data_IF_685004376797
#
_entry.id   IF_685004376797
#
_cell.length_a   1.000
_cell.length_b   1.000
_cell.length_c   1.000
_cell.angle_alpha   90.00
_cell.angle_beta   90.00
_cell.angle_gamma   90.00
#
_symmetry.space_group_name_H-M   'P 1'
#
loop_
_entity.id
_entity.type
_entity.pdbx_description
1 polymer ?
#
# COMPACT_ATOMS: atom_id res chain seq x y z
N UNK A 1 16.70 11.83 1.68
CA UNK A 1 16.63 10.27 1.27
C UNK A 1 15.72 10.16 0.36
N UNK A 2 16.23 9.12 -0.58
CA UNK A 2 15.53 8.36 -1.59
C UNK A 2 14.84 6.95 -0.96
N UNK A 3 13.87 6.68 -0.93
CA UNK A 3 12.83 5.91 -0.16
C UNK A 3 12.86 4.75 -1.73
N UNK A 4 13.34 3.40 -1.49
CA UNK A 4 13.87 2.09 -2.47
C UNK A 4 13.45 1.34 -2.14
N UNK A 5 13.00 1.28 -0.50
CA UNK A 5 12.01 -0.20 0.02
C UNK A 5 11.43 0.29 0.93
N UNK A 6 10.64 -1.12 1.73
CA UNK A 6 10.04 -0.73 3.01
C UNK A 6 10.84 -0.34 4.56
N UNK A 7 11.85 -0.61 4.37
CA UNK A 7 12.96 -0.33 5.43
C UNK A 7 13.48 1.04 5.35
N UNK A 8 13.53 1.63 4.54
CA UNK A 8 14.17 2.88 3.84
C UNK A 8 12.87 3.62 4.02
N UNK A 9 11.58 3.62 4.07
CA UNK A 9 10.57 4.07 3.93
C UNK A 9 9.82 4.03 5.76
N UNK A 10 10.13 2.66 6.60
CA UNK A 10 9.92 3.15 8.22
C UNK A 10 10.87 3.75 8.69
N UNK A 11 11.71 3.62 8.16
CA UNK A 11 13.16 4.37 9.20
C UNK A 11 12.92 5.47 8.31
N UNK A 12 12.68 6.02 7.40
CA UNK A 12 12.11 7.93 7.03
C UNK A 12 10.52 8.53 7.93
N UNK A 13 10.05 7.78 7.82
CA UNK A 13 9.07 7.68 8.35
C UNK A 13 9.14 7.88 10.03
N UNK A 14 9.94 7.27 10.90
CA UNK A 14 10.60 7.27 12.58
C UNK A 14 11.72 8.61 12.19
N UNK A 15 12.32 9.15 11.49
CA UNK A 15 12.89 10.31 11.34
C UNK A 15 12.84 11.83 11.48
N UNK A 16 10.69 11.56 11.55
CA UNK A 16 10.56 12.74 10.95
C UNK A 16 10.36 13.68 12.76
N UNK A 17 10.32 14.29 12.25
CA UNK A 17 10.28 15.56 13.57
C UNK A 17 8.22 14.88 14.43
N UNK A 18 7.83 15.03 13.74
CA UNK A 18 6.82 14.39 13.84
C UNK A 18 6.14 13.39 13.93
N UNK A 19 5.78 12.51 14.95
CA UNK A 19 5.06 10.64 14.80
C UNK A 19 4.22 10.65 13.75
N UNK A 20 4.86 9.84 12.82
CA UNK A 20 4.06 9.35 11.36
C UNK A 20 2.77 8.14 11.68
N UNK A 21 1.64 8.20 11.24
CA UNK A 21 0.92 7.11 10.93
C UNK A 21 0.84 6.86 9.76
N UNK A 22 1.36 5.11 8.96
CA UNK A 22 1.62 4.91 7.84
C UNK A 22 0.09 3.95 7.67
N UNK A 23 -0.39 4.32 6.37
CA UNK A 23 -1.90 3.89 5.81
C UNK A 23 -1.35 2.30 4.68
N UNK A 24 -2.14 2.05 4.49
CA UNK A 24 -1.80 0.86 3.80
C UNK A 24 -3.12 0.12 3.35
N UNK A 25 -3.06 0.21 1.69
CA UNK A 25 -4.07 -0.51 1.24
C UNK A 25 -3.67 -1.00 -0.11
N UNK A 26 -4.33 -2.75 0.54
CA UNK A 26 -3.50 -3.80 0.04
C UNK A 26 -4.53 -3.93 -1.00
N UNK A 27 -4.55 -4.36 -2.81
CA UNK A 27 -4.73 -4.48 -3.67
C UNK A 27 -4.71 -6.03 -4.17
N UNK A 28 -5.19 -6.71 -4.91
CA UNK A 28 -5.27 -8.04 -5.79
C UNK A 28 -5.28 -7.39 -7.36
N UNK A 29 -4.55 -8.02 -7.85
CA UNK A 29 -4.92 -7.59 -9.40
C UNK A 29 -5.58 -8.72 -9.89
N UNK A 30 -6.78 -7.98 -10.79
CA UNK A 30 -7.91 -8.91 -11.24
C UNK A 30 -8.04 -8.36 -12.47
N UNK A 31 -8.46 -9.45 -13.47
CA UNK A 31 -8.36 -9.66 -14.65
C UNK A 31 -10.07 -9.90 -15.09
N UNK A 32 -10.35 -8.61 -15.77
CA UNK A 32 -12.28 -8.68 -15.93
C UNK A 32 -12.43 -10.04 -16.87
N UNK A 33 -14.14 -10.01 -16.40
CA UNK A 33 -14.24 -11.45 -17.38
C UNK A 33 -14.33 -11.28 -18.54
N UNK A 34 -14.68 -9.99 -19.21
CA UNK A 34 -14.71 -9.89 -20.63
C UNK A 34 -12.88 -9.30 -21.11
N UNK A 35 -12.09 -9.62 -20.30
CA UNK A 35 -11.00 -8.93 -21.20
C UNK A 35 -10.44 -10.02 -22.74
N UNK A 36 -9.85 -9.17 -23.53
CA UNK A 36 -9.38 -9.84 -24.91
C UNK A 36 -7.82 -10.31 -24.84
N UNK A 37 -7.38 -11.31 -25.45
CA UNK A 37 -6.49 -12.46 -25.56
C UNK A 37 -5.34 -11.65 -25.08
N UNK A 38 -4.81 -10.59 -25.58
CA UNK A 38 -4.06 -9.78 -25.26
C UNK A 38 -3.94 -9.01 -23.55
N UNK A 39 -5.02 -9.16 -22.81
CA UNK A 39 -4.99 -8.26 -21.67
C UNK A 39 -4.50 -9.35 -20.88
N UNK A 40 -5.61 -10.70 -21.70
CA UNK A 40 -5.25 -11.74 -20.69
C UNK A 40 -3.34 -12.45 -20.33
N UNK A 41 -2.64 -12.47 -21.74
CA UNK A 41 -1.52 -12.83 -21.55
C UNK A 41 -0.69 -11.95 -20.89
N UNK A 42 -1.17 -10.39 -21.06
CA UNK A 42 -0.21 -9.38 -20.37
C UNK A 42 -0.68 -9.06 -18.76
N UNK A 43 -2.18 -10.14 -18.31
CA UNK A 43 -2.15 -10.36 -17.00
C UNK A 43 -1.07 -11.75 -16.29
N UNK A 44 -1.10 -13.03 -17.33
CA UNK A 44 -0.46 -13.65 -17.15
C UNK A 44 1.05 -13.89 -16.92
N UNK A 45 1.77 -12.31 -17.37
CA UNK A 45 3.37 -12.04 -17.05
C UNK A 45 3.06 -10.99 -16.04
N UNK A 46 1.97 -10.82 -15.29
CA UNK A 46 2.04 -9.90 -14.33
C UNK A 46 2.21 -8.51 -14.68
N UNK A 47 1.96 -7.84 -16.03
CA UNK A 47 1.55 -6.87 -16.63
C UNK A 47 0.32 -6.41 -17.34
N UNK A 48 -0.45 -5.74 -16.24
CA UNK A 48 -1.72 -5.15 -16.49
C UNK A 48 -2.85 -5.82 -15.71
N UNK A 49 -3.69 -5.67 -15.75
CA UNK A 49 -5.08 -5.65 -15.52
C UNK A 49 -5.69 -4.81 -14.16
N UNK A 50 -6.84 -4.63 -13.73
CA UNK A 50 -7.77 -3.79 -13.07
C UNK A 50 -6.91 -3.98 -11.32
N UNK A 51 -6.80 -3.18 -10.71
CA UNK A 51 -7.01 -3.35 -8.95
C UNK A 51 -8.23 -3.08 -8.34
N UNK A 52 -7.70 -4.20 -7.47
CA UNK A 52 -9.15 -4.00 -6.59
C UNK A 52 -8.99 -4.00 -5.00
N UNK A 53 -8.72 -3.19 -4.33
CA UNK A 53 -8.40 -2.87 -2.73
C UNK A 53 -9.25 -4.21 -2.12
N UNK A 54 -8.56 -4.98 -1.18
CA UNK A 54 -9.08 -6.05 -0.69
C UNK A 54 -9.21 -5.66 0.86
N UNK A 55 -7.67 -4.79 1.31
CA UNK A 55 -7.82 -4.55 2.69
C UNK A 55 -7.10 -2.89 3.42
N UNK A 56 -7.70 -2.49 3.94
CA UNK A 56 -6.95 -1.12 4.63
C UNK A 56 -6.54 -1.10 5.91
N UNK A 57 -5.41 -1.08 6.26
CA UNK A 57 -5.06 -0.68 7.76
C UNK A 57 -4.09 0.33 8.00
N UNK A 58 -3.98 0.84 9.15
CA UNK A 58 -3.49 1.65 9.51
C UNK A 58 -2.37 1.16 10.89
N UNK A 59 -1.03 1.89 11.09
CA UNK A 59 -0.76 1.51 12.01
C UNK A 59 0.82 2.65 12.17
N UNK A 60 1.16 3.06 13.76
CA UNK A 60 2.29 4.10 13.84
C UNK A 60 3.62 3.90 13.42
N UNK A 61 4.31 4.48 12.66
CA UNK A 61 5.67 4.23 12.23
C UNK A 61 6.27 3.35 13.73
N UNK A 62 5.92 3.49 14.70
CA UNK A 62 6.55 2.78 15.82
C UNK A 62 5.89 1.03 16.10
N UNK A 63 4.65 1.04 15.80
CA UNK A 63 4.07 -0.63 15.57
C UNK A 63 4.78 -1.01 14.60
N UNK A 64 5.12 -0.73 13.44
CA UNK A 64 5.62 -1.80 11.87
C UNK A 64 6.84 -1.95 12.59
N UNK A 65 6.96 -3.73 12.67
CA UNK A 65 8.00 -4.16 12.01
C UNK A 65 8.64 -4.49 10.93
N UNK A 66 9.12 -5.61 10.69
CA UNK A 66 9.84 -6.03 8.97
C UNK A 66 8.79 -6.02 8.30
N UNK A 67 8.82 -5.94 6.73
CA UNK A 67 7.58 -6.34 5.90
C UNK A 67 7.25 -7.58 6.02
N UNK A 68 8.60 -8.44 6.33
CA UNK A 68 7.94 -9.69 6.39
C UNK A 68 7.04 -10.19 7.82
N UNK A 69 6.99 -9.39 8.77
CA UNK A 69 6.13 -9.05 9.56
C UNK A 69 5.16 -8.99 9.00
N UNK A 70 4.73 -7.81 8.60
CA UNK A 70 3.44 -7.15 7.90
C UNK A 70 2.85 -8.52 6.88
N UNK A 71 3.64 -8.89 6.12
CA UNK A 71 3.19 -9.59 5.06
C UNK A 71 2.28 -11.31 6.13
N UNK A 72 3.17 -11.70 7.14
CA UNK A 72 2.63 -12.48 8.08
C UNK A 72 1.03 -11.90 9.02
N UNK A 73 1.01 -11.13 9.32
CA UNK A 73 0.05 -10.57 9.56
C UNK A 73 -1.24 -10.59 9.07
N UNK A 74 -0.45 -9.97 7.63
CA UNK A 74 -1.68 -9.55 6.43
C UNK A 74 -2.44 -11.31 5.82
N UNK A 75 -2.18 -12.03 6.26
CA UNK A 75 -2.54 -13.55 6.52
C UNK A 75 -3.30 -13.96 6.79
N UNK A 76 -3.59 -13.67 8.53
CA UNK A 76 -4.58 -13.68 9.49
C UNK A 76 -5.78 -12.85 9.13
N UNK A 77 -5.79 -11.93 8.23
CA UNK A 77 -7.14 -11.78 7.61
C UNK A 77 -7.79 -12.86 6.49
N UNK A 78 -7.55 -13.54 6.00
CA UNK A 78 -8.03 -14.30 4.90
C UNK A 78 -7.99 -13.57 3.38
N UNK A 79 -7.33 -12.61 3.55
CA UNK A 79 -7.42 -12.00 2.21
C UNK A 79 -6.17 -12.36 1.68
N UNK A 80 -6.01 -12.54 0.32
CA UNK A 80 -5.21 -12.58 -0.91
C UNK A 80 -5.04 -11.37 -1.41
N UNK A 81 -3.60 -10.97 -1.27
CA UNK A 81 -3.48 -9.60 -1.73
C UNK A 81 -2.16 -10.00 -2.81
N UNK A 82 -1.87 -8.40 -4.31
CA UNK A 82 -0.23 -8.96 -5.00
C UNK A 82 0.07 -7.61 -4.27
N UNK A 83 -0.15 -6.42 -4.56
CA UNK A 83 0.55 -4.97 -3.90
C UNK A 83 -0.51 -4.84 -3.00
N UNK A 84 0.77 -3.93 -2.69
CA UNK A 84 -0.33 -2.69 -1.47
C UNK A 84 0.65 -1.30 -1.83
N UNK A 85 -0.38 -0.42 -1.32
CA UNK A 85 -0.10 1.17 -1.35
C UNK A 85 0.21 1.63 -0.02
N UNK A 86 1.07 3.18 -0.12
CA UNK A 86 1.65 3.31 1.10
C UNK A 86 1.49 4.74 1.15
N UNK A 87 1.26 5.40 1.90
CA UNK A 87 1.37 6.69 2.45
C UNK A 87 1.36 7.26 3.70
N UNK A 88 1.89 8.27 4.29
CA UNK A 88 1.91 8.85 5.81
C UNK A 88 1.37 9.75 6.12
N UNK A 89 0.35 9.94 7.13
CA UNK A 89 -0.08 10.96 7.30
C UNK A 89 1.01 11.48 8.91
N UNK A 90 1.18 12.86 8.61
CA UNK A 90 1.77 13.60 9.99
C UNK A 90 1.04 13.84 11.30
N UNK A 91 1.27 13.60 12.32
CA UNK A 91 1.37 14.08 13.50
C UNK A 91 1.53 15.27 14.11
N UNK A 92 1.17 15.76 14.98
CA UNK A 92 0.72 17.23 15.37
C UNK A 92 1.19 17.06 16.96
N UNK A 93 2.27 18.20 17.49
CA UNK A 93 2.53 18.42 18.98
C UNK A 93 3.32 17.48 19.63
N UNK A 94 4.22 15.98 18.70
CA UNK A 94 4.62 15.14 19.43
C UNK A 94 3.52 13.99 19.42
N UNK A 95 2.33 14.00 18.96
CA UNK A 95 1.22 12.26 18.71
C UNK A 95 0.96 12.26 17.24
N UNK A 96 1.09 10.95 16.96
CA UNK A 96 1.05 10.33 15.64
C UNK A 96 -0.86 11.10 15.45
N UNK A 97 -1.27 11.53 14.58
CA UNK A 97 -2.51 11.10 14.13
C UNK A 97 -3.33 10.12 14.65
N UNK A 98 -4.60 9.85 15.24
CA UNK A 98 -5.55 9.34 15.37
C UNK A 98 -5.72 8.01 14.33
N UNK A 99 -6.31 7.12 14.77
CA UNK A 99 -7.00 6.05 13.78
C UNK A 99 -7.89 6.31 12.71
N UNK A 100 -9.22 7.09 13.98
CA UNK A 100 -10.03 7.31 13.20
C UNK A 100 -9.90 8.87 12.22
N UNK A 101 -8.84 9.49 12.57
CA UNK A 101 -8.53 10.12 11.41
C UNK A 101 -7.59 9.60 9.88
N UNK A 102 -7.27 8.37 10.50
CA UNK A 102 -7.06 7.80 9.21
C UNK A 102 -8.16 7.15 8.63
N UNK A 103 -9.39 7.03 8.51
CA UNK A 103 -10.49 6.23 7.95
C UNK A 103 -10.34 7.08 6.72
N UNK A 104 -11.16 8.67 6.77
CA UNK A 104 -11.25 8.94 5.60
C UNK A 104 -9.94 9.19 4.26
N UNK A 105 -8.74 9.49 4.44
CA UNK A 105 -7.41 9.37 4.14
C UNK A 105 -7.29 7.27 3.43
N UNK A 106 -8.12 6.62 4.22
CA UNK A 106 -7.66 4.99 3.27
C UNK A 106 -9.09 4.93 2.95
N UNK A 107 -9.79 5.80 3.12
CA UNK A 107 -11.14 5.61 1.71
C UNK A 107 -10.74 6.64 0.22
N UNK A 108 -10.07 7.35 0.38
CA UNK A 108 -9.82 8.01 -0.37
C UNK A 108 -8.55 7.21 -1.28
N UNK A 109 -7.59 6.41 -0.23
CA UNK A 109 -6.72 5.46 -1.26
C UNK A 109 -7.09 4.43 -1.95
N UNK A 110 -8.53 4.18 -1.24
CA UNK A 110 -9.22 2.76 -2.00
C UNK A 110 -9.96 3.52 -3.48
N UNK A 111 -10.33 4.57 -3.53
CA UNK A 111 -10.79 5.82 -4.54
C UNK A 111 -9.68 5.70 -5.63
N UNK A 112 -8.45 5.69 -5.26
CA UNK A 112 -7.72 6.49 -5.90
C UNK A 112 -7.22 5.32 -7.11
N UNK A 113 -6.90 3.82 -6.04
CA UNK A 113 -6.75 2.78 -6.74
C UNK A 113 -7.74 2.10 -7.33
N UNK A 114 -9.07 2.49 -7.12
CA UNK A 114 -10.07 1.82 -8.14
C UNK A 114 -10.20 2.54 -9.66
N UNK A 115 -9.42 3.76 -9.26
CA UNK A 115 -9.60 4.71 -10.41
C UNK A 115 -8.06 4.88 -11.12
N UNK A 116 -7.19 3.80 -10.88
CA UNK A 116 -5.63 4.03 -11.70
C UNK A 116 -4.92 5.25 -11.31
N UNK A 117 -5.40 6.05 -10.27
CA UNK A 117 -4.46 7.34 -9.41
C UNK A 117 -4.00 6.87 -8.88
N UNK A 118 -2.62 6.11 -8.68
CA UNK A 118 -1.98 5.70 -7.97
C UNK A 118 -0.02 6.28 -7.61
N UNK A 119 -0.11 7.32 -8.70
CA UNK A 119 1.26 7.74 -8.70
C UNK A 119 1.71 8.46 -7.37
N UNK A 120 0.76 8.60 -6.26
CA UNK A 120 0.94 9.34 -5.15
C UNK A 120 1.21 8.58 -4.13
N UNK A 121 1.58 7.21 -4.11
CA UNK A 121 1.57 5.86 -3.63
C UNK A 121 2.98 5.76 -3.91
N UNK A 122 3.92 5.06 -2.56
CA UNK A 122 4.87 3.85 -2.82
C UNK A 122 3.77 2.66 -2.73
N UNK A 123 4.39 1.72 -3.65
CA UNK A 123 4.01 0.47 -4.16
C UNK A 123 4.79 -0.93 -3.85
N UNK A 124 4.53 -1.66 -2.97
CA UNK A 124 5.34 -2.82 -2.50
C UNK A 124 4.52 -4.11 -3.07
N UNK A 125 5.68 -4.99 -3.60
CA UNK A 125 5.19 -6.15 -4.12
C UNK A 125 5.28 -7.15 -2.58
N UNK A 126 5.03 -8.68 -2.50
CA UNK A 126 5.15 -9.37 -2.09
C UNK A 126 6.38 -9.75 -1.25
N UNK A 127 7.10 -9.75 -2.12
CA UNK A 127 9.03 -9.85 -1.66
C UNK A 127 9.42 -8.24 -0.90
N UNK A 128 8.56 -7.21 -0.51
CA UNK A 128 8.89 -5.99 0.29
C UNK A 128 9.53 -5.12 -0.92
N UNK A 129 9.77 -5.28 -1.99
CA UNK A 129 10.53 -4.59 -3.17
C UNK A 129 9.64 -3.59 -3.46
N UNK A 130 10.08 -2.61 -3.75
CA UNK A 130 9.27 -1.16 -4.59
C UNK A 130 8.86 -1.15 -6.03
N UNK A 131 7.61 -1.75 -6.13
CA UNK A 131 7.01 -1.63 -7.52
C UNK A 131 7.07 -0.19 -8.48
N UNK A 132 7.56 -0.43 -9.32
CA UNK A 132 7.60 0.94 -10.58
C UNK A 132 5.82 0.92 -11.22
N UNK A 133 5.33 1.41 -11.06
CA UNK A 133 3.44 1.38 -11.92
C UNK A 133 3.67 2.29 -12.88
N UNK A 134 3.70 2.00 -13.86
CA UNK A 134 3.80 2.93 -15.33
C UNK A 134 2.63 3.53 -15.26
N UNK A 135 2.13 4.81 -15.76
CA UNK A 135 1.26 5.82 -15.38
C UNK A 135 0.84 5.53 -17.21
#
# INVERSE_FOLDING_TARGET
MNITSYDDLIQAARAQPQPQRVLFAFAKAELPDDAGADQRAGFAEQRGGALAPVMCVDKTAAELGSFAELVAESKHTGKEWDIVFVTTMSGRNGEPPASTEAEAPLNMMVTYIHTGQIGQFLAFGRDGELKQLAQ
#
